data_IF_173482709660
#
_entry.id   IF_173482709660
#
_cell.length_a   1.000
_cell.length_b   1.000
_cell.length_c   1.000
_cell.angle_alpha   90.00
_cell.angle_beta   90.00
_cell.angle_gamma   90.00
#
_symmetry.space_group_name_H-M   'P 1'
#
loop_
_entity.id
_entity.type
_entity.pdbx_description
1 polymer ?
#
# COMPACT_ATOMS: atom_id res chain seq x y z
N UNK A 1 4.05 -15.92 4.71
CA UNK A 1 3.86 -14.33 5.52
C UNK A 1 5.59 -13.61 5.76
N UNK A 2 6.94 -14.44 5.85
CA UNK A 2 7.75 -13.22 5.73
C UNK A 2 8.06 -12.81 4.83
N UNK A 3 8.17 -13.53 3.21
CA UNK A 3 7.97 -12.68 2.05
C UNK A 3 7.73 -11.79 1.73
N UNK A 4 6.10 -11.56 2.11
CA UNK A 4 5.50 -10.00 2.34
C UNK A 4 6.08 -9.05 3.39
N UNK A 5 6.35 -9.41 3.81
CA UNK A 5 7.08 -8.65 5.25
C UNK A 5 8.25 -8.10 5.01
N UNK A 6 8.87 -8.73 4.17
CA UNK A 6 10.31 -8.44 3.93
C UNK A 6 9.95 -7.11 2.74
N UNK A 7 9.27 -7.76 1.41
CA UNK A 7 8.93 -7.07 0.44
C UNK A 7 8.22 -5.91 0.92
N UNK A 8 7.45 -5.54 1.32
CA UNK A 8 6.92 -4.41 2.72
C UNK A 8 7.94 -3.29 2.92
N UNK A 9 8.86 -3.84 3.81
CA UNK A 9 9.97 -3.69 4.27
C UNK A 9 11.02 -2.42 2.80
N UNK A 10 11.15 -3.52 1.84
CA UNK A 10 12.01 -3.18 0.72
C UNK A 10 11.53 -2.17 -0.21
N UNK A 11 10.43 -3.01 -0.67
CA UNK A 11 9.90 -2.11 -2.12
C UNK A 11 8.56 -1.05 -1.68
N UNK A 12 7.59 -1.93 -0.96
CA UNK A 12 6.60 -0.81 -0.79
C UNK A 12 5.90 0.10 0.36
N UNK A 13 7.25 -0.23 1.27
CA UNK A 13 7.25 1.32 2.32
C UNK A 13 8.06 2.07 1.53
N UNK A 14 8.92 1.78 0.44
CA UNK A 14 10.08 2.38 0.45
C UNK A 14 9.88 3.39 -1.06
N UNK A 15 8.44 3.06 -1.35
CA UNK A 15 8.07 4.00 -2.53
C UNK A 15 6.28 4.65 -2.01
N UNK A 16 6.20 3.76 -1.34
CA UNK A 16 4.31 4.29 -1.12
C UNK A 16 4.13 5.41 0.09
N UNK A 17 5.25 4.88 1.61
CA UNK A 17 4.85 5.70 2.14
C UNK A 17 6.05 6.58 1.79
N UNK A 18 7.25 6.71 0.93
CA UNK A 18 7.50 7.97 0.83
C UNK A 18 7.04 8.68 0.53
N UNK A 19 6.30 8.73 -0.94
CA UNK A 19 5.30 9.58 -1.77
C UNK A 19 4.36 10.34 -0.67
N UNK A 20 3.95 9.41 0.25
CA UNK A 20 3.22 9.95 0.95
C UNK A 20 3.80 11.02 1.82
N UNK A 21 5.11 10.81 2.48
CA UNK A 21 5.60 11.62 3.17
C UNK A 21 5.88 12.68 2.42
N UNK A 22 6.78 12.69 1.32
CA UNK A 22 7.13 14.18 0.04
C UNK A 22 5.84 15.18 -0.03
N UNK A 23 4.58 14.24 -0.19
CA UNK A 23 3.13 15.39 -0.23
C UNK A 23 2.84 15.67 0.69
N UNK A 24 2.84 15.28 2.15
CA UNK A 24 2.48 15.48 3.27
C UNK A 24 3.57 16.59 4.38
N UNK A 25 4.74 16.40 4.68
CA UNK A 25 5.22 16.73 4.97
C UNK A 25 6.10 17.90 4.64
N UNK A 26 5.99 19.25 5.10
CA UNK A 26 6.07 20.37 5.12
C UNK A 26 8.00 20.50 5.02
N UNK A 27 8.54 19.55 5.77
CA UNK A 27 10.14 19.67 6.07
C UNK A 27 11.10 19.01 4.73
N UNK A 28 9.74 18.03 4.03
CA UNK A 28 10.47 17.27 3.24
C UNK A 28 10.38 17.84 1.12
N UNK A 29 9.40 18.88 1.27
CA UNK A 29 9.24 19.86 0.33
C UNK A 29 10.26 20.14 -0.79
N UNK A 30 11.33 20.47 -0.25
CA UNK A 30 12.63 20.22 -1.02
C UNK A 30 12.43 19.12 -1.58
N UNK A 31 12.58 17.91 -1.38
CA UNK A 31 12.77 16.46 -1.65
C UNK A 31 11.70 16.18 -2.91
N UNK A 32 10.93 16.96 -2.84
CA UNK A 32 9.53 16.44 -3.65
C UNK A 32 9.05 16.99 -4.62
N UNK A 33 10.07 17.00 -5.58
CA UNK A 33 10.08 17.49 -6.97
C UNK A 33 9.12 16.55 -8.18
N UNK A 34 8.88 17.61 -8.97
CA UNK A 34 7.50 16.97 -9.92
C UNK A 34 8.50 15.68 -10.70
N UNK A 35 9.49 14.99 -10.74
CA UNK A 35 10.12 14.10 -11.48
C UNK A 35 10.09 13.28 -10.29
N UNK A 36 10.56 13.42 -9.18
CA UNK A 36 10.87 12.21 -8.01
C UNK A 36 8.82 12.06 -7.55
N UNK A 37 8.17 12.50 -7.72
CA UNK A 37 6.76 12.55 -7.36
C UNK A 37 6.52 11.08 -8.73
N UNK A 38 6.67 12.06 -9.83
CA UNK A 38 6.31 10.86 -10.80
C UNK A 38 7.02 9.78 -10.95
N UNK A 39 8.58 9.36 -10.73
CA UNK A 39 9.00 8.37 -10.03
C UNK A 39 8.68 7.59 -9.40
N UNK A 40 8.15 7.96 -8.40
CA UNK A 40 7.35 7.06 -7.46
C UNK A 40 6.22 6.88 -7.41
N UNK A 41 5.05 7.41 -8.25
CA UNK A 41 3.77 7.23 -8.71
C UNK A 41 4.04 5.89 -9.70
N UNK A 42 4.97 5.87 -10.77
CA UNK A 42 5.10 4.56 -11.51
C UNK A 42 5.42 3.78 -10.78
N UNK A 43 6.29 4.10 -9.94
CA UNK A 43 7.06 2.11 -9.35
C UNK A 43 5.74 2.24 -8.63
N UNK A 44 5.11 3.13 -7.50
CA UNK A 44 4.22 2.11 -6.48
C UNK A 44 2.97 1.44 -7.08
N UNK A 45 2.81 2.40 -8.48
CA UNK A 45 1.73 1.87 -9.19
C UNK A 45 2.08 0.42 -9.36
N UNK A 46 2.91 0.27 -9.62
CA UNK A 46 3.71 -1.33 -10.53
C UNK A 46 3.54 -2.16 -8.95
N UNK A 47 3.98 -1.92 -7.91
CA UNK A 47 3.35 -2.27 -7.05
C UNK A 47 2.60 -2.93 -6.43
N UNK A 48 1.27 -1.71 -6.13
CA UNK A 48 -0.22 -1.47 -5.88
C UNK A 48 -0.78 -3.21 -7.29
N UNK A 49 -0.27 -2.98 -8.08
CA UNK A 49 -0.24 -3.86 -9.42
C UNK A 49 0.00 -5.36 -8.59
N UNK A 50 1.07 -5.42 -8.39
CA UNK A 50 1.06 -6.70 -7.82
C UNK A 50 0.26 -7.48 -6.87
N UNK A 51 0.44 -6.55 -5.88
CA UNK A 51 -0.91 -7.26 -4.76
C UNK A 51 -2.18 -7.32 -5.42
N UNK A 52 -2.44 -6.33 -6.42
CA UNK A 52 -3.75 -6.27 -6.70
C UNK A 52 -4.12 -7.85 -7.59
N UNK A 53 -3.15 -8.65 -8.51
CA UNK A 53 -3.03 -9.43 -8.63
C UNK A 53 -3.22 -10.67 -7.54
N UNK A 54 -2.54 -10.77 -7.04
CA UNK A 54 -3.04 -11.71 -6.06
C UNK A 54 -3.59 -11.74 -5.40
N UNK A 55 -4.01 -10.32 -4.98
CA UNK A 55 -5.78 -10.59 -4.20
C UNK A 55 -6.74 -10.94 -4.78
N UNK A 56 -6.73 -10.97 -6.34
CA UNK A 56 -8.09 -10.87 -7.44
C UNK A 56 -8.43 -11.93 -7.44
N UNK A 57 -7.66 -13.42 -7.05
CA UNK A 57 -7.74 -14.56 -6.71
C UNK A 57 -7.73 -15.17 -5.56
N UNK A 58 -7.61 -14.11 -4.37
CA UNK A 58 -7.55 -14.46 -2.66
C UNK A 58 -7.93 -13.39 -2.23
N UNK A 59 -8.41 -13.67 -0.87
CA UNK A 59 -8.98 -12.98 0.06
C UNK A 59 -7.79 -12.38 1.23
N UNK A 60 -6.57 -12.88 1.12
CA UNK A 60 -5.77 -12.93 2.03
C UNK A 60 -4.51 -12.81 1.01
N UNK A 61 -3.33 -12.65 1.87
CA UNK A 61 -2.31 -12.38 1.61
C UNK A 61 -1.25 -13.49 1.48
N UNK A 62 -2.16 -14.46 2.66
CA UNK A 62 -1.04 -15.64 2.98
C UNK A 62 -1.93 -16.59 3.43
N UNK A 63 -2.89 -18.07 2.38
CA UNK A 63 -3.65 -18.88 3.34
C UNK A 63 -5.06 -18.11 3.04
N UNK A 64 -6.21 -18.57 4.01
CA UNK A 64 -7.15 -18.38 3.66
C UNK A 64 -7.73 -18.02 4.85
N UNK A 65 -6.72 -16.65 5.65
CA UNK A 65 -7.52 -15.87 6.74
C UNK A 65 -6.17 -15.05 7.17
N UNK A 66 -6.81 -14.04 7.53
CA UNK A 66 -5.97 -12.73 8.12
C UNK A 66 -4.42 -13.26 8.82
N UNK A 67 -3.61 -12.15 8.05
CA UNK A 67 -2.52 -12.57 8.91
C UNK A 67 -1.20 -11.68 9.17
N UNK A 68 -0.46 -11.22 9.38
CA UNK A 68 0.37 -10.54 9.88
C UNK A 68 0.65 -9.69 9.15
N UNK A 69 1.18 -10.38 8.11
CA UNK A 69 1.50 -9.88 6.17
C UNK A 69 0.63 -9.12 6.09
N UNK A 70 -0.90 -8.95 6.08
CA UNK A 70 -2.02 -8.27 5.71
C UNK A 70 -1.72 -7.10 6.72
N UNK A 71 -1.86 -7.06 7.93
CA UNK A 71 -1.38 -5.84 8.85
C UNK A 71 -0.19 -4.88 8.42
N UNK A 72 0.64 -5.53 8.08
CA UNK A 72 2.06 -4.65 7.73
C UNK A 72 1.73 -4.28 7.11
N UNK A 73 0.91 -5.07 5.08
CA UNK A 73 1.32 -3.67 4.46
C UNK A 73 -0.55 -3.18 4.22
N UNK A 74 -1.05 -3.42 4.88
CA UNK A 74 -2.34 -2.25 5.13
C UNK A 74 -1.72 -1.14 5.64
N UNK A 75 -0.82 -1.34 6.51
CA UNK A 75 -0.65 0.42 7.27
C UNK A 75 -0.48 1.20 6.08
N UNK A 76 0.28 0.85 5.09
CA UNK A 76 0.34 2.26 4.44
C UNK A 76 -0.18 2.16 2.95
N UNK A 77 -0.87 1.08 2.48
CA UNK A 77 -1.54 0.58 1.81
C UNK A 77 -2.82 1.29 1.48
N UNK A 78 -3.97 1.37 2.85
CA UNK A 78 -5.32 1.83 3.41
C UNK A 78 -5.00 3.31 3.14
N UNK A 79 -3.92 4.02 3.32
CA UNK A 79 -3.98 5.51 2.85
C UNK A 79 -3.03 5.63 1.56
N UNK A 80 -2.98 4.94 0.85
CA UNK A 80 -2.45 4.93 -0.81
C UNK A 80 -2.96 5.64 -1.48
N UNK A 81 -4.21 5.85 -1.82
CA UNK A 81 -4.72 7.16 -2.31
C UNK A 81 -4.98 8.08 -1.28
N UNK A 82 -5.65 8.45 0.03
CA UNK A 82 -5.64 9.52 0.55
C UNK A 82 -4.29 10.65 0.40
N UNK A 83 -3.47 9.97 1.52
CA UNK A 83 -2.27 10.46 1.30
C UNK A 83 -0.59 10.36 0.11
N UNK A 84 -0.64 8.98 -0.75
CA UNK A 84 0.41 8.59 -1.53
C UNK A 84 -0.21 9.42 -3.16
N UNK A 85 -1.71 9.63 -3.05
CA UNK A 85 -2.15 10.31 -4.35
C UNK A 85 -2.29 9.34 -5.51
N UNK A 86 -1.99 7.73 -4.72
CA UNK A 86 -2.07 6.55 -5.95
C UNK A 86 -3.55 6.76 -6.03
N UNK A 87 -4.04 6.00 -7.90
CA UNK A 87 -5.29 5.84 -8.18
C UNK A 87 -5.41 4.22 -7.85
N UNK A 88 -6.28 4.04 -7.24
CA UNK A 88 -6.79 2.56 -7.04
C UNK A 88 -7.90 2.06 -7.39
N UNK A 89 -8.42 2.93 -8.22
CA UNK A 89 -9.90 2.77 -8.93
C UNK A 89 -10.07 1.37 -10.22
N UNK A 90 -8.60 1.18 -10.42
CA UNK A 90 -8.19 -0.39 -11.31
C UNK A 90 -7.82 -1.39 -10.30
N UNK A 91 -7.55 -1.02 -9.11
CA UNK A 91 -7.50 -2.24 -8.26
C UNK A 91 -8.40 -2.85 -7.87
N UNK A 92 -9.44 -3.80 -7.98
CA UNK A 92 -10.58 -3.88 -8.00
C UNK A 92 -10.36 -5.30 -6.58
N UNK A 93 -9.36 -6.16 -6.37
CA UNK A 93 -9.09 -6.84 -5.20
C UNK A 93 -8.16 -6.44 -4.78
N UNK A 94 -7.22 -5.53 -4.71
CA UNK A 94 -6.77 -4.85 -4.04
C UNK A 94 -7.45 -3.98 -2.87
N UNK A 95 -8.92 -3.18 -3.48
CA UNK A 95 -10.15 -2.09 -2.95
C UNK A 95 -10.86 -3.55 -2.07
N UNK A 96 -10.89 -4.14 -2.48
CA UNK A 96 -11.93 -5.30 -1.81
C UNK A 96 -10.95 -5.75 -0.45
N UNK A 97 -9.82 -6.36 -0.26
CA UNK A 97 -8.69 -6.42 0.65
C UNK A 97 -8.66 -5.77 1.47
N UNK A 98 -8.71 -3.86 1.29
CA UNK A 98 -8.59 -3.00 2.13
C UNK A 98 -9.57 -3.14 3.18
N UNK A 99 -11.08 -3.33 2.38
CA UNK A 99 -12.59 -3.46 2.83
C UNK A 99 -12.40 -4.56 4.12
N UNK A 100 -11.84 -5.59 3.59
CA UNK A 100 -12.02 -6.89 4.62
C UNK A 100 -11.25 -6.78 5.86
N UNK A 101 -10.29 -6.11 5.82
CA UNK A 101 -9.04 -5.46 7.10
C UNK A 101 -9.71 -4.69 7.88
N UNK A 102 -10.56 -3.67 7.60
CA UNK A 102 -11.27 -2.81 7.82
C UNK A 102 -12.14 -3.41 8.81
N UNK A 103 -12.95 -4.00 8.09
CA UNK A 103 -13.96 -4.94 8.75
C UNK A 103 -13.62 -6.45 10.24
N UNK A 104 -12.12 -6.07 10.07
CA UNK A 104 -11.41 -7.46 10.68
C UNK A 104 -12.13 -6.88 12.75
N UNK A 105 -12.36 -8.12 13.24
CA UNK A 105 -12.84 -7.73 14.49
C UNK A 105 -11.59 -6.80 15.67
N UNK A 106 -11.59 -6.02 16.33
CA UNK A 106 -10.43 -5.50 16.67
C UNK A 106 -9.70 -4.22 15.61
N UNK A 107 -10.27 -3.73 14.55
CA UNK A 107 -9.64 -2.97 14.31
C UNK A 107 -9.67 -1.72 14.70
N UNK A 108 -8.28 -1.19 14.44
CA UNK A 108 -8.05 0.20 15.14
C UNK A 108 -7.83 1.11 13.48
N UNK A 109 -9.03 2.36 13.63
CA UNK A 109 -8.24 3.11 12.52
C UNK A 109 -6.71 3.68 12.62
N UNK A 110 -5.97 3.68 11.96
CA UNK A 110 -4.64 4.13 11.53
C UNK A 110 -4.44 5.52 10.88
#
# INVERSE_FOLDING_TARGET
>A
MLAWMFWEQNQHEGVIAVRAALLNYPHRKAQATPERLAELLVSGTGLLQIMDDHLSARDWLVGNAPSLADLCLYAYTHTAESRGGFDLTPFAGLRGWITRVAALPGYVDL
#
